data_IF_868222526539
#
_entry.id   IF_868222526539
#
_cell.length_a   1.000
_cell.length_b   1.000
_cell.length_c   1.000
_cell.angle_alpha   90.00
_cell.angle_beta   90.00
_cell.angle_gamma   90.00
#
_symmetry.space_group_name_H-M   'P 1'
#
loop_
_entity.id
_entity.type
_entity.pdbx_description
1 polymer ?
#
# COMPACT_ATOMS: atom_id res chain seq x y z
N UNK A 1 14.76 -18.05 -4.57
CA UNK A 1 14.31 -17.96 -5.95
C UNK A 1 14.16 -16.90 -6.80
N UNK A 2 14.91 -15.59 -6.40
CA UNK A 2 14.59 -14.25 -6.82
C UNK A 2 14.52 -13.82 -8.13
N UNK A 3 13.23 -13.36 -9.35
CA UNK A 3 13.70 -13.68 -10.70
C UNK A 3 13.63 -12.22 -10.42
N UNK A 4 14.86 -11.98 -10.94
CA UNK A 4 15.63 -10.62 -11.34
C UNK A 4 15.21 -10.07 -13.02
N UNK A 5 14.26 -9.57 -12.66
CA UNK A 5 13.39 -9.13 -14.29
C UNK A 5 14.79 -8.24 -14.75
N UNK A 6 15.71 -8.52 -15.47
CA UNK A 6 16.63 -7.63 -16.25
C UNK A 6 15.63 -6.55 -16.87
N UNK A 7 15.19 -5.71 -16.16
CA UNK A 7 15.88 -4.26 -17.00
C UNK A 7 16.29 -3.78 -18.34
N UNK A 8 15.32 -4.03 -19.78
CA UNK A 8 16.14 -4.12 -21.17
C UNK A 8 16.76 -3.16 -21.08
N UNK A 9 18.63 -3.29 -21.26
CA UNK A 9 19.72 -2.25 -21.47
C UNK A 9 18.92 -1.94 -22.50
N UNK A 10 18.42 -0.63 -23.00
CA UNK A 10 18.13 0.04 -24.45
C UNK A 10 19.57 -0.21 -24.51
N UNK A 11 20.17 0.04 -25.94
CA UNK A 11 21.34 -0.17 -26.33
C UNK A 11 22.32 0.97 -25.65
N UNK A 12 22.87 0.60 -25.35
CA UNK A 12 23.88 2.35 -24.86
C UNK A 12 24.43 3.11 -25.99
N UNK A 13 25.02 2.32 -27.03
CA UNK A 13 25.38 2.49 -28.48
C UNK A 13 24.11 4.20 -29.15
N UNK A 14 22.66 3.39 -28.62
CA UNK A 14 21.90 4.11 -29.27
C UNK A 14 21.69 5.34 -28.13
N UNK A 15 22.05 5.08 -26.64
CA UNK A 15 22.00 6.67 -26.35
C UNK A 15 23.85 7.67 -26.38
N UNK A 16 24.25 7.28 -26.75
CA UNK A 16 25.96 7.45 -27.34
C UNK A 16 25.62 7.80 -28.31
N UNK A 17 24.95 7.72 -29.53
CA UNK A 17 24.56 8.42 -30.59
C UNK A 17 23.65 9.14 -30.88
N UNK A 18 22.53 9.66 -29.83
CA UNK A 18 21.96 10.24 -29.22
C UNK A 18 22.27 11.20 -28.52
N UNK A 19 23.46 11.27 -27.60
CA UNK A 19 23.78 12.54 -26.81
C UNK A 19 24.55 13.00 -27.66
N UNK A 20 25.76 12.66 -29.17
CA UNK A 20 26.53 13.30 -29.51
C UNK A 20 25.44 14.09 -31.04
N UNK A 21 24.33 13.45 -31.05
CA UNK A 21 23.49 14.36 -32.14
C UNK A 21 22.85 15.52 -31.63
N UNK A 22 22.55 15.12 -29.96
CA UNK A 22 22.38 16.39 -29.21
C UNK A 22 23.49 17.22 -29.45
N UNK A 23 24.53 17.10 -28.95
CA UNK A 23 25.59 17.69 -28.97
C UNK A 23 25.54 18.87 -30.15
N UNK A 24 25.77 17.84 -31.25
CA UNK A 24 25.97 18.59 -32.45
C UNK A 24 24.79 19.24 -33.54
N UNK A 25 23.68 19.42 -32.52
CA UNK A 25 22.50 20.07 -32.77
C UNK A 25 21.63 19.44 -33.66
N UNK A 26 21.87 18.21 -34.30
CA UNK A 26 21.23 17.68 -35.01
C UNK A 26 19.63 17.42 -34.41
N UNK A 27 19.78 17.44 -33.38
CA UNK A 27 18.43 17.03 -32.79
C UNK A 27 17.95 18.36 -31.99
N UNK A 28 16.45 18.50 -32.26
CA UNK A 28 15.59 19.96 -31.87
C UNK A 28 14.89 19.36 -31.03
N UNK A 29 14.69 19.81 -29.66
CA UNK A 29 13.27 19.92 -29.08
C UNK A 29 12.02 20.55 -29.59
N UNK A 30 11.32 20.62 -29.88
CA UNK A 30 10.26 21.36 -29.85
C UNK A 30 9.07 21.35 -28.17
N UNK A 31 9.16 22.73 -28.10
CA UNK A 31 8.70 23.27 -27.01
C UNK A 31 7.63 23.64 -27.07
N UNK A 32 6.94 23.70 -28.74
CA UNK A 32 5.76 24.45 -28.82
C UNK A 32 4.98 23.21 -28.96
N UNK A 33 5.18 21.70 -28.57
CA UNK A 33 4.63 20.89 -28.26
C UNK A 33 3.18 20.79 -27.09
N UNK A 34 1.98 20.65 -27.81
CA UNK A 34 1.11 20.64 -26.35
C UNK A 34 1.88 19.39 -25.24
N UNK A 35 1.58 19.85 -24.14
CA UNK A 35 1.93 19.03 -22.68
C UNK A 35 0.88 17.43 -23.22
N UNK A 36 1.20 16.22 -23.09
CA UNK A 36 0.45 15.27 -23.08
C UNK A 36 0.43 15.08 -22.28
N UNK A 37 -1.44 14.29 -21.83
CA UNK A 37 -2.49 14.36 -21.05
C UNK A 37 -1.45 13.02 -20.36
N UNK A 38 -0.97 13.22 -18.76
CA UNK A 38 -0.53 12.13 -18.60
C UNK A 38 -1.65 11.02 -18.03
N UNK A 39 -1.35 9.95 -18.11
CA UNK A 39 -2.75 9.02 -17.78
C UNK A 39 -3.23 9.30 -16.05
N UNK A 40 -4.47 9.07 -15.74
CA UNK A 40 -4.47 9.61 -13.80
C UNK A 40 -3.86 8.68 -13.34
N UNK A 41 -3.40 9.71 -12.51
CA UNK A 41 -2.90 8.85 -10.81
C UNK A 41 -3.47 8.07 -10.68
N UNK A 42 -3.25 6.80 -10.28
CA UNK A 42 -4.15 5.76 -9.51
C UNK A 42 -3.40 6.01 -8.31
N UNK A 43 -4.63 6.44 -7.74
CA UNK A 43 -4.32 7.58 -6.23
C UNK A 43 -4.39 6.14 -5.10
N UNK A 44 -4.84 4.78 -5.32
CA UNK A 44 -5.44 3.80 -4.26
C UNK A 44 -3.88 2.96 -4.65
N UNK A 45 -3.64 2.69 -3.09
CA UNK A 45 -2.68 1.72 -3.50
C UNK A 45 -3.09 0.03 -3.70
N UNK A 46 -2.52 -0.25 -4.80
CA UNK A 46 -2.30 -1.19 -6.02
C UNK A 46 -3.06 -2.44 -4.72
N UNK A 47 -4.39 -3.10 -5.03
CA UNK A 47 -4.63 -4.00 -3.66
C UNK A 47 -4.37 -5.36 -5.01
N UNK A 48 -4.21 -6.49 -3.92
CA UNK A 48 -3.97 -8.02 -4.42
C UNK A 48 -5.49 -8.99 -3.58
N UNK A 49 -5.79 -10.19 -4.94
CA UNK A 49 -6.61 -11.02 -3.97
C UNK A 49 -6.26 -12.12 -3.74
N UNK A 50 -6.16 -12.23 -1.91
CA UNK A 50 -5.93 -13.26 -1.71
C UNK A 50 -6.84 -14.26 -1.15
N UNK A 51 -6.83 -15.53 -1.20
CA UNK A 51 -7.89 -16.59 -1.25
C UNK A 51 -7.66 -17.26 0.80
N UNK A 52 -8.18 -17.34 1.66
CA UNK A 52 -7.92 -17.79 2.75
C UNK A 52 -8.73 -19.36 3.30
N UNK A 53 -8.30 -19.69 3.52
CA UNK A 53 -9.24 -20.87 4.49
C UNK A 53 -9.76 -20.59 6.21
N UNK A 54 -10.74 -20.22 6.32
CA UNK A 54 -10.86 -20.17 7.93
C UNK A 54 -11.98 -21.02 8.10
N UNK A 55 -12.07 -21.06 9.60
CA UNK A 55 -12.96 -22.06 10.10
C UNK A 55 -14.50 -21.08 10.16
N UNK A 56 -15.50 -22.21 9.70
CA UNK A 56 -17.18 -21.35 9.67
C UNK A 56 -17.57 -20.84 11.07
N UNK A 57 -17.12 -20.74 12.18
CA UNK A 57 -17.49 -19.81 12.82
C UNK A 57 -16.85 -18.59 12.86
N UNK A 58 -15.02 -18.28 12.63
CA UNK A 58 -14.51 -17.43 12.14
C UNK A 58 -14.90 -16.61 11.13
N UNK A 59 -15.95 -17.48 10.28
CA UNK A 59 -16.31 -16.23 8.85
C UNK A 59 -18.16 -15.77 9.63
N UNK A 60 -18.43 -16.35 10.13
CA UNK A 60 -19.71 -16.27 10.76
C UNK A 60 -19.34 -15.11 11.27
N UNK A 61 -18.48 -14.75 12.36
CA UNK A 61 -18.00 -13.34 13.16
C UNK A 61 -17.56 -12.18 12.48
N UNK A 62 -16.57 -12.35 11.48
CA UNK A 62 -16.63 -11.09 9.96
C UNK A 62 -17.74 -10.94 9.63
N UNK A 63 -18.71 -12.01 9.19
CA UNK A 63 -19.87 -11.53 8.34
C UNK A 63 -21.15 -10.56 9.18
N UNK A 64 -21.28 -11.10 10.33
CA UNK A 64 -22.18 -10.52 11.81
C UNK A 64 -21.39 -9.12 12.12
N UNK A 65 -20.14 -9.09 11.86
CA UNK A 65 -19.75 -7.63 12.08
C UNK A 65 -19.52 -6.62 10.84
N UNK A 66 -19.32 -7.33 9.86
CA UNK A 66 -19.40 -6.68 8.28
C UNK A 66 -20.92 -5.89 8.02
N UNK A 67 -22.12 -7.05 8.78
CA UNK A 67 -23.38 -6.62 8.73
C UNK A 67 -23.47 -5.35 9.75
N UNK A 68 -23.22 -5.74 11.11
CA UNK A 68 -23.37 -4.39 11.93
C UNK A 68 -22.97 -2.87 11.26
N UNK A 69 -21.78 -2.65 10.37
CA UNK A 69 -20.89 -1.65 9.87
C UNK A 69 -21.85 -1.47 8.66
N UNK A 70 -22.50 -2.61 7.95
CA UNK A 70 -22.77 -2.09 6.37
C UNK A 70 -21.56 -1.91 5.59
N UNK A 71 -20.99 -3.16 6.27
CA UNK A 71 -19.58 -3.05 4.81
C UNK A 71 -19.53 -4.44 3.88
N UNK A 72 -18.56 -4.44 3.35
CA UNK A 72 -18.35 -5.74 2.94
C UNK A 72 -17.32 -6.43 4.13
N UNK A 73 -17.30 -8.14 4.12
CA UNK A 73 -16.60 -9.12 4.92
C UNK A 73 -15.24 -8.65 4.54
N UNK A 74 -14.76 -8.52 3.32
CA UNK A 74 -13.30 -8.54 2.80
C UNK A 74 -12.59 -6.84 3.25
N UNK A 75 -13.46 -6.05 3.57
CA UNK A 75 -13.25 -4.55 4.59
C UNK A 75 -12.67 -4.81 5.88
N UNK A 76 -13.70 -5.73 6.68
CA UNK A 76 -13.21 -6.37 7.88
C UNK A 76 -12.01 -7.08 8.05
N UNK A 77 -11.62 -8.14 7.23
CA UNK A 77 -10.79 -9.11 7.31
C UNK A 77 -9.58 -7.92 6.93
N UNK A 78 -9.36 -7.30 5.96
CA UNK A 78 -8.31 -6.24 5.66
C UNK A 78 -8.00 -5.58 6.69
N UNK A 79 -9.04 -4.91 7.54
CA UNK A 79 -8.97 -3.83 8.64
C UNK A 79 -8.38 -4.34 9.97
N UNK A 80 -8.51 -5.67 9.64
CA UNK A 80 -8.04 -6.72 10.93
C UNK A 80 -6.84 -6.65 10.71
N UNK A 81 -6.66 -7.33 9.47
CA UNK A 81 -4.87 -7.66 9.04
C UNK A 81 -4.10 -6.89 9.58
N UNK A 82 -4.66 -5.82 8.96
CA UNK A 82 -3.90 -3.69 9.54
C UNK A 82 -3.71 -3.58 10.94
N UNK A 83 -4.55 -3.88 11.31
CA UNK A 83 -4.35 -3.83 13.14
C UNK A 83 -3.50 -4.77 13.46
N UNK A 84 -3.42 -6.17 12.92
CA UNK A 84 -2.58 -6.70 13.89
C UNK A 84 -1.08 -7.16 13.13
N UNK A 85 -1.00 -6.53 11.98
CA UNK A 85 0.50 -5.99 11.60
C UNK A 85 0.46 -4.59 12.04
N UNK A 86 -0.15 -3.22 12.61
CA UNK A 86 0.43 -2.55 13.18
C UNK A 86 1.03 -2.46 14.44
N UNK A 87 0.53 -3.57 14.95
CA UNK A 87 0.48 -4.08 16.75
C UNK A 87 1.63 -4.65 16.81
N UNK A 88 1.81 -5.55 15.38
CA UNK A 88 3.82 -5.98 15.85
C UNK A 88 5.08 -5.32 15.04
N UNK A 89 4.38 -3.96 14.68
CA UNK A 89 5.50 -3.06 14.33
C UNK A 89 5.73 -2.90 15.72
N UNK A 90 7.51 -2.58 15.62
CA UNK A 90 8.30 -2.43 17.03
C UNK A 90 8.53 -1.22 17.81
N UNK A 91 7.88 -0.03 16.92
CA UNK A 91 7.80 1.27 17.15
C UNK A 91 6.98 1.81 17.82
N UNK A 92 6.24 1.15 18.35
CA UNK A 92 5.02 1.52 19.44
C UNK A 92 5.51 1.48 20.93
N UNK A 93 6.19 2.34 21.19
CA UNK A 93 6.61 2.07 22.54
C UNK A 93 5.74 2.97 23.54
N UNK A 94 4.69 2.52 24.20
CA UNK A 94 3.45 3.04 25.34
C UNK A 94 3.91 3.08 26.35
N UNK A 95 4.10 4.82 26.78
CA UNK A 95 4.24 4.71 28.22
C UNK A 95 3.74 4.14 29.46
N UNK A 96 4.33 3.28 29.99
CA UNK A 96 3.97 2.81 31.54
C UNK A 96 2.45 3.25 32.03
N UNK A 97 2.95 4.84 32.39
CA UNK A 97 2.05 5.43 32.69
C UNK A 97 0.53 6.04 31.81
N UNK A 98 0.44 5.60 30.91
CA UNK A 98 -0.70 5.78 30.24
C UNK A 98 -1.29 4.85 29.86
N UNK A 99 -0.75 3.39 29.73
CA UNK A 99 -1.24 2.57 30.25
C UNK A 99 -1.76 2.32 31.07
N UNK A 100 -1.26 2.54 32.30
CA UNK A 100 -2.23 2.22 34.00
C UNK A 100 -2.83 3.15 34.11
N UNK A 101 -3.14 4.50 33.40
CA UNK A 101 -4.12 4.86 33.41
C UNK A 101 -5.56 4.60 32.71
N UNK A 102 -5.46 4.10 31.29
CA UNK A 102 -6.18 3.41 30.60
C UNK A 102 -6.50 2.39 31.29
N UNK A 103 -6.10 1.83 31.82
CA UNK A 103 -6.80 0.02 33.17
C UNK A 103 -7.45 0.99 34.27
N UNK A 104 -6.89 1.78 34.86
CA UNK A 104 -7.80 2.36 36.05
C UNK A 104 -9.31 2.79 35.29
N UNK A 105 -9.20 3.07 34.37
CA UNK A 105 -10.35 4.00 33.51
C UNK A 105 -11.52 3.29 33.18
N UNK A 106 -11.15 1.48 32.90
CA UNK A 106 -12.08 0.83 32.30
C UNK A 106 -12.58 0.11 33.74
N UNK A 107 -11.69 -0.52 34.99
CA UNK A 107 -12.03 -0.48 35.82
C UNK A 107 -13.09 0.73 36.71
N UNK A 108 -13.10 1.84 36.57
CA UNK A 108 -14.17 2.98 36.64
C UNK A 108 -15.08 2.66 36.21
N UNK A 109 -15.48 2.82 34.57
CA UNK A 109 -16.27 2.04 33.96
C UNK A 109 -17.23 0.79 33.99
N UNK A 110 -16.83 -0.09 34.52
CA UNK A 110 -17.27 -1.26 34.67
C UNK A 110 -18.00 -1.51 36.03
N UNK A 111 -17.63 -0.34 37.23
CA UNK A 111 -18.75 -0.40 38.60
C UNK A 111 -19.96 0.44 38.40
#
# INVERSE_FOLDING_TARGET
MNDEREIPHRDLAESEELANAVAAGDVAFDLSAPTPELPPRLTDEPMVVISARVPTSTYVRIRDEATARGVAPSVVVREWLELQQADREPDRMVRLGDLRRAIAHLEDAAA
#
